data_IF_459478978759
#
_entry.id   IF_459478978759
#
_cell.length_a   1.000
_cell.length_b   1.000
_cell.length_c   1.000
_cell.angle_alpha   90.00
_cell.angle_beta   90.00
_cell.angle_gamma   90.00
#
_symmetry.space_group_name_H-M   'P 1'
#
loop_
_entity.id
_entity.type
_entity.pdbx_description
1 polymer ?
#
# COMPACT_ATOMS: atom_id res chain seq x y z
N UNK A 1 -12.19 12.94 9.50
CA UNK A 1 -11.72 14.28 10.15
C UNK A 1 -10.55 14.91 10.20
N UNK A 2 -10.60 15.81 9.77
CA UNK A 2 -9.10 16.68 9.55
C UNK A 2 -8.34 15.67 8.33
N UNK A 3 -8.99 14.66 8.02
CA UNK A 3 -8.44 13.87 6.77
C UNK A 3 -8.97 14.87 5.26
N UNK A 4 -8.32 14.83 4.37
CA UNK A 4 -8.50 15.78 3.13
C UNK A 4 -9.28 14.59 2.33
N UNK A 5 -10.25 15.22 1.61
CA UNK A 5 -11.06 14.17 0.62
C UNK A 5 -9.78 13.33 0.11
N UNK A 6 -8.66 14.01 -0.73
CA UNK A 6 -7.51 13.65 -1.36
C UNK A 6 -6.84 12.64 -0.67
N UNK A 7 -7.17 12.18 0.53
CA UNK A 7 -6.56 11.65 1.48
C UNK A 7 -7.42 10.39 1.67
N UNK A 8 -8.81 10.31 1.36
CA UNK A 8 -9.88 9.26 1.33
C UNK A 8 -9.35 8.62 0.19
N UNK A 9 -9.08 9.03 -1.54
CA UNK A 9 -9.18 9.03 -2.30
C UNK A 9 -7.95 8.18 -2.48
N UNK A 10 -6.52 8.41 -2.07
CA UNK A 10 -5.46 8.16 -2.11
C UNK A 10 -5.14 6.55 -1.25
N UNK A 11 -5.87 6.71 -0.15
CA UNK A 11 -5.81 5.53 0.72
C UNK A 11 -6.92 4.30 0.31
N UNK A 12 -7.80 4.46 -0.47
CA UNK A 12 -8.51 3.48 -1.49
C UNK A 12 -7.53 3.04 -2.53
N UNK A 13 -6.95 4.17 -3.32
CA UNK A 13 -6.00 3.89 -4.64
C UNK A 13 -5.08 2.90 -3.83
N UNK A 14 -4.09 3.05 -2.64
CA UNK A 14 -3.47 2.13 -1.99
C UNK A 14 -3.43 0.53 -2.18
N UNK A 15 -5.09 0.83 -1.24
CA UNK A 15 -5.49 -0.72 -0.79
C UNK A 15 -5.70 -1.53 -2.24
N UNK A 16 -5.74 -0.94 -3.47
CA UNK A 16 -6.32 -1.68 -4.33
C UNK A 16 -5.28 -1.84 -5.08
N UNK A 17 -4.17 -0.96 -5.33
CA UNK A 17 -2.78 -1.54 -5.76
C UNK A 17 -2.28 -2.59 -5.01
N UNK A 18 -2.28 -2.55 -3.89
CA UNK A 18 -1.83 -3.82 -2.95
C UNK A 18 -2.63 -5.05 -3.57
N UNK A 19 -3.17 -4.77 -3.44
CA UNK A 19 -4.48 -5.99 -3.69
C UNK A 19 -4.58 -6.40 -4.93
N UNK A 20 -3.99 -5.71 -6.08
CA UNK A 20 -4.33 -6.22 -7.56
C UNK A 20 -3.09 -6.70 -7.83
N UNK A 21 -1.73 -5.86 -7.22
CA UNK A 21 -0.42 -6.67 -7.58
C UNK A 21 0.25 -7.45 -6.58
N UNK A 22 -0.47 -7.66 -5.39
CA UNK A 22 -0.37 -8.65 -4.26
C UNK A 22 1.02 -7.80 -3.32
N UNK A 23 1.40 -6.82 -3.58
CA UNK A 23 2.85 -6.09 -3.17
C UNK A 23 2.47 -5.07 -2.73
N UNK A 24 3.80 -4.70 -1.52
CA UNK A 24 3.57 -3.25 -0.51
C UNK A 24 4.14 -2.42 -1.68
N UNK A 25 3.34 -1.08 -1.31
CA UNK A 25 3.13 -0.08 -2.41
C UNK A 25 4.19 0.82 -2.38
N UNK A 26 5.25 0.42 -1.25
CA UNK A 26 6.58 1.01 -1.13
C UNK A 26 7.43 0.38 -2.09
N UNK A 27 7.44 -1.19 -1.61
CA UNK A 27 8.03 -1.61 -2.86
C UNK A 27 7.79 -1.92 -4.76
N UNK A 28 6.75 -1.53 -4.82
CA UNK A 28 6.21 -1.24 -6.20
C UNK A 28 6.80 0.83 -6.73
N UNK A 29 6.56 1.34 -5.54
CA UNK A 29 7.28 3.16 -5.85
C UNK A 29 8.61 2.57 -6.12
N UNK A 30 9.83 2.02 -5.40
CA UNK A 30 11.04 2.11 -5.15
C UNK A 30 11.44 1.33 -6.87
N UNK A 31 10.85 -0.01 -7.08
CA UNK A 31 11.12 -0.90 -8.47
C UNK A 31 10.83 0.19 -9.86
N UNK A 32 9.74 0.75 -9.67
CA UNK A 32 9.35 1.41 -10.39
C UNK A 32 10.31 3.13 -10.72
N UNK A 33 10.55 3.71 -9.95
CA UNK A 33 12.20 4.14 -10.12
C UNK A 33 13.21 3.71 -10.27
N UNK A 34 13.48 1.99 -10.74
CA UNK A 34 14.90 1.80 -11.06
C UNK A 34 14.29 0.95 -12.07
N UNK A 35 13.47 0.52 -12.88
CA UNK A 35 12.94 -0.33 -13.70
C UNK A 35 11.80 0.87 -14.91
N UNK A 36 12.66 1.04 -15.68
CA UNK A 36 12.13 1.37 -16.69
C UNK A 36 10.68 0.99 -17.23
N UNK A 37 10.54 -0.70 -17.15
CA UNK A 37 9.51 -1.56 -17.43
C UNK A 37 8.52 -1.05 -16.73
N UNK A 38 8.72 -0.88 -15.61
CA UNK A 38 7.38 -0.75 -14.44
C UNK A 38 6.84 0.80 -14.22
N UNK A 39 7.90 1.93 -14.97
CA UNK A 39 8.00 3.41 -14.88
C UNK A 39 6.36 3.97 -14.63
N UNK A 40 5.61 3.11 -16.14
CA UNK A 40 4.58 3.45 -16.79
C UNK A 40 3.59 3.22 -16.32
N UNK A 41 3.27 1.98 -14.85
CA UNK A 41 2.27 1.74 -13.96
C UNK A 41 1.91 3.08 -13.84
N UNK A 42 2.49 4.36 -13.06
CA UNK A 42 1.84 5.23 -12.75
C UNK A 42 1.37 6.27 -13.42
N UNK A 43 0.90 5.68 -14.49
CA UNK A 43 0.16 6.82 -15.08
C UNK A 43 -1.37 5.63 -15.68
N UNK A 44 -1.16 4.61 -14.70
CA UNK A 44 -2.65 3.89 -14.49
C UNK A 44 -3.42 4.39 -13.92
N UNK A 45 -4.64 5.02 -13.83
CA UNK A 45 -5.35 5.83 -12.88
C UNK A 45 -5.82 5.34 -11.57
N UNK A 46 -6.00 3.66 -11.84
CA UNK A 46 -6.69 3.01 -10.22
C UNK A 46 -5.58 2.87 -9.44
N UNK A 47 -3.88 2.76 -9.93
CA UNK A 47 -2.59 2.47 -9.09
C UNK A 47 -1.90 3.82 -8.65
N UNK A 48 -1.81 3.22 -7.90
CA UNK A 48 -1.10 4.81 -6.82
C UNK A 48 0.62 4.09 -6.39
N UNK A 49 1.49 4.45 -7.07
CA UNK A 49 2.98 3.08 -6.33
C UNK A 49 3.26 4.65 -5.32
N UNK A 50 2.81 4.58 -3.93
CA UNK A 50 3.16 5.58 -3.06
C UNK A 50 3.00 4.74 -1.58
N UNK A 51 3.49 4.52 -0.76
CA UNK A 51 3.93 3.92 0.49
C UNK A 51 3.07 3.97 1.10
N UNK A 52 2.26 3.14 1.73
CA UNK A 52 1.07 2.77 2.84
C UNK A 52 -0.14 1.78 2.46
N UNK A 53 0.05 1.39 0.93
CA UNK A 53 -0.74 0.09 1.23
C UNK A 53 -0.07 -1.25 0.98
N UNK A 54 -0.72 -2.24 1.89
CA UNK A 54 0.05 -3.47 2.00
C UNK A 54 -1.24 -4.04 1.91
N UNK A 55 -0.62 -5.72 1.30
CA UNK A 55 -1.65 -6.30 0.92
C UNK A 55 -1.84 -7.42 2.40
N UNK A 56 -2.95 -7.84 2.39
CA UNK A 56 -2.87 -8.46 3.85
C UNK A 56 -3.51 -10.16 3.46
N UNK A 57 -2.26 -10.88 4.22
CA UNK A 57 -1.97 -12.32 3.98
C UNK A 57 -2.55 -13.47 5.28
N UNK A 58 -3.02 -14.37 4.90
CA UNK A 58 -3.55 -15.26 5.87
C UNK A 58 -2.38 -16.64 5.03
N UNK A 59 -2.39 -17.22 5.97
CA UNK A 59 -1.42 -18.29 5.88
C UNK A 59 -0.54 -18.93 4.36
N UNK A 60 0.10 -17.41 3.75
CA UNK A 60 0.70 -17.24 2.99
C UNK A 60 -0.41 -16.77 1.56
N UNK A 61 -1.70 -16.92 1.63
CA UNK A 61 -2.34 -16.36 0.16
C UNK A 61 -3.26 -14.51 1.18
N UNK A 62 -3.10 -14.33 -0.14
CA UNK A 62 -3.52 -12.46 -0.09
C UNK A 62 -5.13 -12.62 0.26
N UNK A 63 -5.80 -12.26 1.23
CA UNK A 63 -7.18 -11.76 1.96
C UNK A 63 -7.84 -10.89 2.02
N UNK A 64 -6.90 -9.68 1.38
CA UNK A 64 -7.35 -8.00 1.28
C UNK A 64 -5.94 -7.47 0.85
N UNK A 65 -6.62 -5.96 1.45
CA UNK A 65 -5.69 -5.30 1.72
C UNK A 65 -5.91 -4.00 2.64
N UNK A 66 -4.54 -3.21 3.22
CA UNK A 66 -5.08 -2.04 3.93
C UNK A 66 -4.36 -0.75 2.54
N UNK A 67 -4.93 0.31 2.96
CA UNK A 67 -4.56 1.77 2.72
C UNK A 67 -4.36 2.60 3.86
N UNK A 68 -3.43 3.22 3.68
CA UNK A 68 -3.48 4.36 4.33
C UNK A 68 -2.85 5.23 3.69
N UNK A 69 -3.12 6.96 4.20
CA UNK A 69 -2.76 8.25 3.35
C UNK A 69 -3.33 9.23 4.36
N UNK A 70 -2.20 10.27 4.47
CA UNK A 70 -2.55 11.57 5.76
C UNK A 70 -1.82 11.24 7.27
N UNK A 71 -0.56 11.01 6.65
CA UNK A 71 0.09 10.71 7.93
C UNK A 71 1.52 11.54 7.85
N UNK A 72 1.67 12.04 6.92
CA UNK A 72 2.79 12.67 6.63
C UNK A 72 3.77 12.05 5.65
N UNK A 73 3.24 11.08 4.43
CA UNK A 73 4.26 10.86 3.60
C UNK A 73 3.91 9.33 3.64
N UNK A 74 5.02 8.74 2.41
CA UNK A 74 4.59 7.94 1.95
C UNK A 74 4.95 6.60 3.75
N UNK A 75 6.20 7.00 4.23
CA UNK A 75 7.29 5.74 4.94
C UNK A 75 6.38 6.46 6.00
N UNK A 76 5.70 7.32 6.70
CA UNK A 76 4.75 7.32 8.12
C UNK A 76 3.54 6.79 7.46
N UNK A 77 3.04 7.32 6.53
CA UNK A 77 1.63 5.67 6.04
C UNK A 77 2.16 4.59 6.34
N UNK A 78 3.27 3.91 5.28
CA UNK A 78 3.22 2.74 5.62
C UNK A 78 3.90 2.30 7.30
N UNK A 79 4.40 3.06 7.75
CA UNK A 79 4.75 2.74 9.40
C UNK A 79 3.20 2.66 10.18
N UNK A 80 2.32 3.14 9.79
CA UNK A 80 1.27 3.13 10.23
C UNK A 80 0.21 1.85 9.87
N UNK A 81 0.36 1.76 8.41
CA UNK A 81 -0.05 0.61 7.99
C UNK A 81 0.44 -1.27 8.40
N UNK A 82 1.55 -0.99 8.65
CA UNK A 82 2.67 -1.85 9.14
C UNK A 82 2.37 -2.56 10.83
N UNK A 83 1.98 -1.18 11.96
CA UNK A 83 1.17 -1.41 12.98
C UNK A 83 -0.11 -1.67 12.87
N UNK A 84 -1.28 -1.26 12.15
CA UNK A 84 -1.85 -1.75 12.24
C UNK A 84 -1.98 -3.33 11.73
N UNK A 85 -1.06 -3.64 11.05
CA UNK A 85 -1.63 -5.31 10.57
C UNK A 85 -0.64 -6.24 11.90
N UNK A 86 0.28 -5.75 12.60
CA UNK A 86 0.95 -6.26 14.35
C UNK A 86 -0.09 -6.56 14.79
N UNK A 87 -1.77 -5.55 14.65
CA UNK A 87 -2.27 -5.88 15.93
C UNK A 87 -3.27 -6.70 15.41
N UNK A 88 -3.37 -7.25 14.52
CA UNK A 88 -4.32 -8.38 14.09
C UNK A 88 -3.39 -10.06 13.98
N UNK A 89 -3.33 -10.79 15.01
CA UNK A 89 -2.54 -11.67 15.09
C UNK A 89 -2.81 -13.01 13.48
N UNK A 90 -4.26 -13.39 13.11
CA UNK A 90 -4.34 -13.90 12.39
C UNK A 90 -4.03 -13.78 11.12
N UNK A 91 -3.28 -12.38 10.53
CA UNK A 91 -2.88 -12.68 10.14
C UNK A 91 -0.99 -12.45 9.87
N UNK A 92 -0.77 -13.05 8.45
CA UNK A 92 0.91 -13.01 8.18
C UNK A 92 1.59 -11.73 8.56
N UNK A 93 3.02 -11.81 9.16
CA UNK A 93 3.81 -11.23 9.68
C UNK A 93 4.02 -10.57 7.97
N UNK A 94 4.53 -9.30 7.80
CA UNK A 94 4.80 -8.80 6.28
C UNK A 94 6.49 -9.11 5.64
N UNK A 95 6.48 -9.59 5.17
CA UNK A 95 7.83 -9.48 5.13
C UNK A 95 8.64 -8.40 4.29
N UNK A 96 9.31 -8.28 4.82
CA UNK A 96 10.47 -6.70 4.60
C UNK A 96 11.79 -6.86 3.88
#
# INVERSE_FOLDING_TARGET
>A
DGVGPHNTAASGRKAYTALSTKNDTQALAVAARGNPDMANLTTVPELLLLGGGLPLRAKGEVVGAIGVAGGGGALPDRACALAALAAVPELDSPTL
#
